data_IF_435773894292
#
_entry.id   IF_435773894292
#
_cell.length_a   1.000
_cell.length_b   1.000
_cell.length_c   1.000
_cell.angle_alpha   90.00
_cell.angle_beta   90.00
_cell.angle_gamma   90.00
#
_symmetry.space_group_name_H-M   'P 1'
#
loop_
_entity.id
_entity.type
_entity.pdbx_description
1 polymer ?
#
# COMPACT_ATOMS: atom_id res chain seq x y z
N UNK A 1 1.69 -26.04 0.29
CA UNK A 1 0.85 -25.12 -0.27
C UNK A 1 -0.16 -24.32 0.84
N UNK A 2 -0.90 -24.99 1.74
CA UNK A 2 -1.84 -24.46 2.58
C UNK A 2 -1.03 -23.45 3.45
N UNK A 3 0.47 -24.13 4.21
CA UNK A 3 1.13 -23.36 4.82
C UNK A 3 1.60 -22.17 4.56
N UNK A 4 1.99 -21.75 3.68
CA UNK A 4 2.09 -20.38 2.98
C UNK A 4 0.94 -19.95 2.59
N UNK A 5 0.32 -20.36 2.15
CA UNK A 5 -0.66 -19.56 1.79
C UNK A 5 -1.48 -18.55 3.37
N UNK A 6 -1.51 -19.63 4.42
CA UNK A 6 -1.79 -18.98 5.98
C UNK A 6 -0.58 -18.16 6.29
N UNK A 7 0.82 -18.35 5.85
CA UNK A 7 1.91 -17.77 6.05
C UNK A 7 1.32 -15.80 5.60
N UNK A 8 1.22 -16.03 4.48
CA UNK A 8 1.07 -14.74 3.90
C UNK A 8 -0.27 -13.87 3.98
N UNK A 9 -1.46 -14.68 4.64
CA UNK A 9 -2.46 -14.42 5.05
C UNK A 9 -2.25 -13.50 6.67
N UNK A 10 -1.21 -14.40 7.35
CA UNK A 10 -0.66 -14.28 8.56
C UNK A 10 -0.01 -12.75 9.13
N UNK A 11 0.83 -12.50 7.62
CA UNK A 11 1.78 -11.81 7.39
C UNK A 11 1.27 -9.88 6.71
N UNK A 12 -0.25 -10.34 6.34
CA UNK A 12 -1.49 -9.00 5.83
C UNK A 12 -1.63 -8.89 7.01
N UNK A 13 -2.54 -9.67 7.72
CA UNK A 13 -3.24 -9.55 9.27
C UNK A 13 -2.09 -8.32 10.10
N UNK A 14 -1.05 -9.41 10.09
CA UNK A 14 0.01 -8.68 10.89
C UNK A 14 0.53 -7.06 10.54
N UNK A 15 0.56 -6.93 9.08
CA UNK A 15 0.91 -5.72 8.76
C UNK A 15 0.00 -4.76 8.81
N UNK A 16 -1.56 -5.03 9.06
CA UNK A 16 -2.87 -4.25 8.99
C UNK A 16 -2.60 -3.97 10.84
N UNK A 17 -2.81 -4.99 11.34
CA UNK A 17 -2.95 -4.83 12.96
C UNK A 17 -1.33 -3.73 13.43
N UNK A 18 0.07 -3.76 13.08
CA UNK A 18 1.29 -3.33 13.15
C UNK A 18 1.03 -2.01 12.75
N UNK A 19 0.04 -1.21 11.72
CA UNK A 19 -0.44 -0.06 11.49
C UNK A 19 -1.16 0.52 12.36
N UNK A 20 -2.06 0.13 13.03
CA UNK A 20 -3.46 0.37 13.96
C UNK A 20 -2.30 0.91 14.93
N UNK A 21 -1.24 -0.01 15.46
CA UNK A 21 -0.47 -0.09 17.03
C UNK A 21 0.18 0.57 16.52
N UNK A 22 0.94 0.80 15.45
CA UNK A 22 1.94 2.02 14.95
C UNK A 22 1.51 2.93 13.38
N UNK A 23 0.98 4.02 13.92
CA UNK A 23 0.61 4.48 12.21
C UNK A 23 1.84 4.75 11.85
N UNK A 24 3.37 5.00 11.81
CA UNK A 24 4.34 5.45 11.48
C UNK A 24 5.32 3.61 11.02
N UNK A 25 4.44 2.91 11.45
CA UNK A 25 4.95 1.57 10.53
C UNK A 25 4.63 1.48 9.13
N UNK A 26 5.77 1.01 8.42
CA UNK A 26 5.82 0.86 7.00
C UNK A 26 4.63 -0.38 6.23
N UNK A 27 3.97 0.21 5.73
CA UNK A 27 3.04 -0.44 5.14
C UNK A 27 3.42 -1.48 4.24
N UNK A 28 3.13 -2.14 4.58
CA UNK A 28 3.83 -3.27 3.59
C UNK A 28 2.58 -4.04 2.90
N UNK A 29 1.52 -4.05 3.17
CA UNK A 29 0.02 -4.29 2.40
C UNK A 29 0.00 -3.86 1.39
N UNK A 30 0.43 -2.37 1.61
CA UNK A 30 0.48 -1.45 0.36
C UNK A 30 1.55 -1.81 -0.79
N UNK A 31 2.83 -2.04 -0.12
CA UNK A 31 3.74 -2.25 -0.92
C UNK A 31 3.71 -3.71 -2.03
N UNK A 32 2.92 -4.74 -1.67
CA UNK A 32 2.29 -6.27 -1.75
C UNK A 32 1.56 -5.85 -2.82
N UNK A 33 0.46 -5.11 -2.41
CA UNK A 33 -0.67 -4.97 -3.67
C UNK A 33 -0.01 -4.40 -4.31
N UNK A 34 0.71 -3.33 -4.03
CA UNK A 34 1.21 -2.62 -5.40
C UNK A 34 1.87 -3.31 -6.57
N UNK A 35 3.02 -4.35 -6.26
CA UNK A 35 3.14 -5.11 -6.80
C UNK A 35 2.56 -6.40 -7.57
N UNK A 36 1.54 -7.07 -7.29
CA UNK A 36 0.80 -7.71 -7.47
C UNK A 36 -0.43 -6.99 -8.28
N UNK A 37 -0.73 -6.07 -8.11
CA UNK A 37 -1.91 -5.29 -9.40
C UNK A 37 -1.51 -5.67 -10.96
N UNK A 38 -0.11 -5.34 -10.54
CA UNK A 38 0.68 -5.73 -12.51
C UNK A 38 -0.23 -6.53 -12.95
N UNK A 39 -0.18 -7.98 -12.05
CA UNK A 39 -0.48 -9.65 -13.02
C UNK A 39 -2.07 -9.47 -12.72
N UNK A 40 -2.64 -8.56 -12.37
CA UNK A 40 -4.40 -8.35 -13.21
C UNK A 40 -4.71 -7.55 -13.42
N UNK A 41 -6.40 -7.59 -14.35
CA UNK A 41 -6.66 -6.77 -14.90
C UNK A 41 -7.08 -5.48 -14.16
N UNK A 42 -7.26 -4.27 -14.63
CA UNK A 42 -7.97 -3.18 -13.93
C UNK A 42 -9.01 -4.08 -13.37
N UNK A 43 -10.07 -4.10 -13.39
CA UNK A 43 -11.62 -5.04 -12.58
C UNK A 43 -10.89 -5.83 -11.50
N UNK A 44 -10.33 -6.56 -11.81
CA UNK A 44 -9.74 -7.47 -10.47
C UNK A 44 -8.97 -6.80 -9.68
N UNK A 45 -8.43 -5.73 -10.32
CA UNK A 45 -6.61 -4.79 -9.11
C UNK A 45 -7.96 -4.00 -8.35
N UNK A 46 -8.97 -3.69 -8.96
CA UNK A 46 -9.80 -2.30 -8.10
C UNK A 46 -10.57 -3.04 -7.15
N UNK A 47 -11.47 -4.60 -7.83
CA UNK A 47 -11.92 -5.29 -6.32
C UNK A 47 -11.14 -5.34 -5.30
N UNK A 48 -9.42 -5.86 -5.72
CA UNK A 48 -8.73 -6.21 -4.44
C UNK A 48 -8.23 -5.29 -3.50
N UNK A 49 -7.84 -4.03 -4.36
CA UNK A 49 -8.35 -3.13 -3.62
C UNK A 49 -9.08 -2.60 -2.65
N UNK A 50 -10.45 -2.54 -3.15
CA UNK A 50 -11.26 -2.34 -1.95
C UNK A 50 -12.06 -3.11 -1.29
N UNK A 51 -11.55 -4.22 -1.23
CA UNK A 51 -11.35 -5.77 -0.07
C UNK A 51 -10.42 -5.13 0.58
N UNK A 52 -9.49 -5.33 0.71
CA UNK A 52 -8.21 -4.82 1.10
C UNK A 52 -7.91 -3.69 2.16
N UNK A 53 -8.52 -2.47 1.33
CA UNK A 53 -9.07 -1.33 2.02
C UNK A 53 -10.39 -1.06 3.24
N UNK A 54 -11.43 -2.04 2.46
CA UNK A 54 -12.76 -2.11 3.89
C UNK A 54 -11.71 -3.15 4.99
N UNK A 55 -10.83 -3.94 4.22
CA UNK A 55 -10.28 -4.97 5.78
C UNK A 55 -9.80 -4.54 6.74
N UNK A 56 -8.60 -3.50 6.04
CA UNK A 56 -8.16 -2.53 7.02
C UNK A 56 -8.76 -1.65 7.70
N UNK A 57 -9.93 -0.84 7.12
CA UNK A 57 -10.67 -0.27 7.91
C UNK A 57 -11.62 -0.25 8.45
N UNK A 58 -12.08 -1.29 8.55
CA UNK A 58 -13.14 -2.73 8.97
C UNK A 58 -12.66 -2.50 10.20
N UNK A 59 -11.55 -2.43 10.41
CA UNK A 59 -10.92 -2.64 12.13
C UNK A 59 -11.47 -1.60 12.99
N UNK A 60 -11.78 0.14 12.26
CA UNK A 60 -11.71 1.38 12.84
C UNK A 60 -12.89 1.87 11.83
N UNK A 61 -14.33 1.98 12.34
CA UNK A 61 -15.42 2.55 11.30
C UNK A 61 -15.67 3.76 10.82
N UNK A 62 -14.82 5.06 11.88
CA UNK A 62 -14.43 5.85 11.36
C UNK A 62 -13.55 6.36 10.19
N UNK A 63 -13.23 5.78 9.73
CA UNK A 63 -11.92 5.76 8.49
C UNK A 63 -12.50 5.24 7.27
N UNK A 64 -13.83 4.45 6.86
CA UNK A 64 -14.29 3.09 6.22
C UNK A 64 -13.59 3.14 4.45
N UNK A 65 -13.57 4.43 4.31
CA UNK A 65 -13.16 4.80 2.98
C UNK A 65 -11.68 5.32 2.74
N UNK A 66 -11.10 5.85 3.94
CA UNK A 66 -9.83 6.41 2.92
C UNK A 66 -8.76 5.33 2.42
N UNK A 67 -8.94 3.85 2.84
CA UNK A 67 -7.67 2.84 2.65
C UNK A 67 -8.24 2.64 1.33
N UNK A 68 -9.79 2.17 1.31
CA UNK A 68 -9.95 1.74 0.35
C UNK A 68 -9.85 2.49 -1.12
N UNK A 69 -9.44 4.05 -0.73
CA UNK A 69 -9.54 5.05 -2.04
C UNK A 69 -8.60 5.03 -2.01
N UNK A 70 -7.60 5.06 -1.12
CA UNK A 70 -5.58 5.03 -1.50
C UNK A 70 -5.47 3.77 -2.33
N UNK A 71 -5.95 2.69 -1.68
CA UNK A 71 -4.85 0.99 -2.69
C UNK A 71 -5.95 1.17 -3.91
N UNK A 72 -6.97 1.78 -4.24
CA UNK A 72 -7.81 2.23 -5.60
C UNK A 72 -7.36 3.05 -6.71
N UNK A 73 -6.60 4.51 -5.93
CA UNK A 73 -5.57 5.07 -6.50
C UNK A 73 -4.61 4.33 -6.59
N UNK A 74 -3.48 3.48 -5.67
CA UNK A 74 -2.56 2.67 -6.07
C UNK A 74 -2.97 1.61 -7.01
N UNK A 75 -4.16 1.23 -7.62
CA UNK A 75 -4.35 -0.11 -8.48
C UNK A 75 -4.72 0.73 -9.56
N UNK A 76 -4.90 1.72 -9.99
CA UNK A 76 -5.46 2.83 -11.09
C UNK A 76 -3.86 2.85 -11.71
N UNK A 77 -2.94 3.46 -11.29
CA UNK A 77 -1.63 3.58 -11.54
C UNK A 77 -0.85 2.67 -12.08
N UNK A 78 -1.12 1.34 -11.21
CA UNK A 78 -0.62 0.38 -11.52
C UNK A 78 -0.59 -0.14 -13.15
N UNK A 79 -1.82 0.21 -12.88
CA UNK A 79 -2.35 0.00 -14.71
C UNK A 79 -2.11 0.62 -15.40
N UNK A 80 -2.59 2.00 -15.20
CA UNK A 80 -1.78 2.93 -15.92
C UNK A 80 -0.18 3.07 -16.52
N UNK A 81 0.49 2.48 -15.74
CA UNK A 81 1.79 2.62 -15.75
C UNK A 81 2.38 1.66 -16.26
N UNK A 82 1.61 0.24 -16.14
CA UNK A 82 1.80 -1.08 -16.68
C UNK A 82 2.30 -1.17 -17.79
N UNK A 83 2.03 -0.05 -19.01
CA UNK A 83 2.97 -0.08 -20.13
C UNK A 83 4.24 0.46 -20.29
N UNK A 84 4.52 1.46 -19.27
CA UNK A 84 5.88 2.02 -18.60
C UNK A 84 6.99 1.35 -17.85
N UNK A 85 6.26 -0.27 -17.38
CA UNK A 85 7.33 -0.72 -16.52
C UNK A 85 8.69 -1.08 -16.95
N UNK A 86 8.56 -1.27 -17.81
CA UNK A 86 9.84 -2.10 -18.79
C UNK A 86 11.12 -0.76 -18.58
N UNK A 87 10.32 0.79 -18.90
CA UNK A 87 11.31 1.86 -18.92
C UNK A 87 11.88 2.00 -17.47
N UNK A 88 12.93 2.19 -16.88
CA UNK A 88 13.16 2.28 -15.83
C UNK A 88 12.52 3.90 -15.20
N UNK A 89 11.68 3.82 -14.71
CA UNK A 89 10.52 4.39 -13.88
C UNK A 89 10.40 4.42 -12.65
N UNK A 90 11.59 3.61 -12.09
CA UNK A 90 11.70 3.04 -10.39
C UNK A 90 10.97 4.20 -9.95
N UNK A 91 12.06 5.60 -10.26
CA UNK A 91 12.42 7.16 -9.29
C UNK A 91 10.99 7.53 -9.44
N UNK A 92 9.98 7.34 -10.82
CA UNK A 92 8.58 7.74 -10.70
C UNK A 92 7.76 7.09 -9.75
N UNK A 93 7.59 6.12 -9.72
CA UNK A 93 7.07 5.00 -9.04
C UNK A 93 7.41 5.39 -7.29
N UNK A 94 8.80 5.85 -6.67
CA UNK A 94 8.64 6.16 -5.75
C UNK A 94 8.30 7.04 -5.40
N UNK A 95 8.77 8.57 -6.16
CA UNK A 95 7.81 9.65 -6.13
C UNK A 95 6.38 9.61 -5.95
N UNK A 96 5.84 8.75 -6.44
CA UNK A 96 4.36 8.21 -6.60
C UNK A 96 3.59 7.67 -5.40
N UNK A 97 4.31 6.64 -5.14
CA UNK A 97 4.04 6.60 -3.32
C UNK A 97 3.94 6.94 -2.21
N UNK A 98 5.21 8.06 -2.62
CA UNK A 98 5.62 9.61 -1.83
C UNK A 98 4.27 10.01 -1.36
N UNK A 99 3.81 10.44 -3.00
CA UNK A 99 2.67 11.43 -3.25
C UNK A 99 1.01 10.93 -2.63
N UNK A 100 1.17 9.66 -2.47
CA UNK A 100 -0.07 9.02 -2.36
C UNK A 100 0.13 8.41 -0.95
N UNK A 101 1.52 8.15 -0.18
CA UNK A 101 1.20 7.36 1.03
C UNK A 101 1.00 8.11 1.91
N UNK A 102 1.66 9.59 1.00
CA UNK A 102 1.89 10.60 2.82
C UNK A 102 0.88 11.18 2.59
N UNK A 103 -0.68 12.16 1.59
CA UNK A 103 -1.31 12.51 2.13
C UNK A 103 -2.50 11.57 2.67
N UNK A 104 -2.57 9.88 2.63
CA UNK A 104 -3.16 9.23 3.08
C UNK A 104 -2.75 9.26 4.60
N UNK A 105 -1.68 9.32 5.14
CA UNK A 105 -0.73 9.35 6.08
C UNK A 105 -1.65 10.61 7.22
N UNK A 106 -1.54 11.18 6.55
CA UNK A 106 -1.76 12.80 6.90
C UNK A 106 -3.46 12.95 7.44
N UNK A 107 -3.92 12.38 6.51
CA UNK A 107 -5.64 12.13 6.76
C UNK A 107 -6.04 11.31 7.84
N UNK A 108 -5.55 10.44 7.97
CA UNK A 108 -5.34 9.24 9.50
C UNK A 108 -5.10 10.01 10.37
N UNK A 109 -3.72 10.48 10.59
CA UNK A 109 -3.30 11.28 11.61
C UNK A 109 -4.08 12.17 12.44
N UNK A 110 -4.43 12.89 11.01
CA UNK A 110 -5.49 14.36 11.97
C UNK A 110 -6.97 13.77 12.22
N UNK A 111 -7.43 12.78 11.49
CA UNK A 111 -8.34 12.33 12.50
C UNK A 111 -8.04 11.61 14.14
N UNK A 112 -6.89 10.96 14.14
CA UNK A 112 -6.58 10.67 15.42
C UNK A 112 -6.28 11.39 16.07
N UNK A 113 -6.21 12.48 16.11
CA UNK A 113 -4.98 13.45 16.81
C UNK A 113 -3.69 13.24 17.31
N UNK A 114 -2.98 12.31 16.37
CA UNK A 114 -1.97 11.57 16.81
C UNK A 114 -1.15 12.91 16.44
N UNK A 115 0.10 13.26 17.91
CA UNK A 115 1.34 13.96 16.85
C UNK A 115 1.78 13.63 15.78
N UNK A 116 2.75 14.51 14.96
CA UNK A 116 3.55 14.03 13.81
C UNK A 116 4.94 14.28 14.36
N UNK A 117 5.11 12.80 13.85
CA UNK A 117 7.10 13.15 13.72
C UNK A 117 7.00 12.77 12.11
N UNK A 118 7.29 13.77 11.36
CA UNK A 118 7.70 13.84 9.93
C UNK A 118 8.59 12.68 9.10
N UNK A 119 9.59 12.85 10.12
CA UNK A 119 10.95 12.16 9.88
C UNK A 119 10.60 10.29 10.11
N UNK A 120 9.42 10.01 11.00
CA UNK A 120 9.16 8.82 11.21
C UNK A 120 8.56 8.65 9.74
N UNK A 121 7.56 9.57 9.34
CA UNK A 121 6.67 9.16 8.56
C UNK A 121 7.28 8.75 6.85
N UNK A 122 8.60 9.89 7.02
CA UNK A 122 9.21 9.57 5.84
C UNK A 122 9.63 8.72 5.78
N UNK A 123 10.69 8.08 6.41
CA UNK A 123 11.48 6.97 6.58
C UNK A 123 10.16 5.71 6.40
N UNK A 124 9.23 5.77 6.91
CA UNK A 124 8.09 4.49 6.30
C UNK A 124 7.83 4.70 5.20
N UNK A 125 7.26 6.20 4.28
CA UNK A 125 6.64 6.12 3.10
C UNK A 125 8.10 5.41 2.37
N UNK A 126 9.06 5.72 2.60
CA UNK A 126 10.54 5.71 1.56
C UNK A 126 10.73 4.26 1.57
N UNK A 127 10.64 3.67 3.26
CA UNK A 127 10.64 2.29 3.31
C UNK A 127 9.72 1.07 2.45
N UNK A 128 8.28 1.82 2.58
CA UNK A 128 7.04 1.25 1.56
C UNK A 128 7.13 1.37 0.12
N UNK A 129 7.85 2.50 0.00
CA UNK A 129 8.08 2.55 -1.34
C UNK A 129 9.22 1.91 -2.06
N UNK A 130 10.46 1.74 -1.37
CA UNK A 130 11.69 0.63 -2.04
C UNK A 130 11.30 -0.78 -1.72
N UNK A 131 10.64 -1.25 -0.88
CA UNK A 131 10.15 -2.51 -0.77
C UNK A 131 9.13 -2.72 -2.14
N UNK A 132 8.37 -1.70 -2.16
CA UNK A 132 7.37 -2.20 -3.66
C UNK A 132 7.76 -1.97 -5.13
N UNK A 133 8.56 -1.25 -5.30
CA UNK A 133 9.48 -1.29 -6.34
C UNK A 133 10.17 -2.29 -6.36
N UNK A 134 11.16 -2.84 -4.99
CA UNK A 134 11.90 -3.89 -5.16
C UNK A 134 11.07 -5.31 -5.78
N UNK A 135 9.59 -5.41 -4.88
CA UNK A 135 8.88 -6.32 -5.34
C UNK A 135 8.53 -6.37 -7.31
N UNK A 136 8.79 -4.82 -7.33
CA UNK A 136 8.09 -5.08 -8.91
C UNK A 136 9.15 -5.71 -9.57
N UNK A 137 10.20 -5.26 -9.80
CA UNK A 137 12.01 -5.74 -9.99
C UNK A 137 11.67 -6.78 -10.29
N UNK A 138 11.76 -7.87 -8.94
CA UNK A 138 12.13 -9.38 -8.85
C UNK A 138 11.08 -10.31 -9.44
N UNK A 139 10.02 -9.42 -9.67
CA UNK A 139 8.21 -10.19 -10.73
C UNK A 139 8.42 -9.72 -11.92
N UNK A 140 9.10 -9.00 -12.58
CA UNK A 140 9.62 -8.89 -14.14
C UNK A 140 10.94 -9.41 -14.57
N UNK A 141 11.34 -9.57 -13.92
CA UNK A 141 12.58 -10.53 -13.89
C UNK A 141 12.37 -12.29 -14.13
#
# INVERSE_FOLDING_TARGET
>A
MKVLILLIMAFIASSVEARFAQPTWPDFTFAILFALFIYFDFTTALVIALIFGIMRDGLNPGLLWISPLAFSINAFIVQGLKKYLNIQVWPALLLYIWLTDVPYRIAIFTIYGVRFDWISIGVSVLFTGILGVLLIKWILR
#
